data_IF_406666188935
#
_entry.id   IF_406666188935
#
_cell.length_a   1.000
_cell.length_b   1.000
_cell.length_c   1.000
_cell.angle_alpha   90.00
_cell.angle_beta   90.00
_cell.angle_gamma   90.00
#
_symmetry.space_group_name_H-M   'P 1'
#
loop_
_entity.id
_entity.type
_entity.pdbx_description
1 polymer ?
#
# COMPACT_ATOMS: atom_id res chain seq x y z
N UNK A 1 18.49 27.95 1.63
CA UNK A 1 17.55 28.11 0.54
C UNK A 1 18.30 26.46 -0.41
N UNK A 2 19.18 26.13 -0.92
CA UNK A 2 19.69 24.84 -1.28
C UNK A 2 19.02 23.54 -0.85
N UNK A 3 18.89 23.59 0.94
CA UNK A 3 18.74 22.74 1.46
C UNK A 3 16.79 22.36 1.59
N UNK A 4 15.80 23.75 1.74
CA UNK A 4 14.89 23.66 1.13
C UNK A 4 14.01 23.21 -0.15
N UNK A 5 14.80 22.67 -1.07
CA UNK A 5 15.16 22.61 -2.53
C UNK A 5 14.91 21.24 -2.58
N UNK A 6 16.12 20.99 -1.46
CA UNK A 6 16.57 19.63 -1.29
C UNK A 6 15.14 18.86 -0.77
N UNK A 7 15.16 19.47 0.17
CA UNK A 7 13.84 19.18 0.90
C UNK A 7 12.27 18.58 0.67
N UNK A 8 12.37 19.93 -0.65
CA UNK A 8 10.79 20.04 -1.47
C UNK A 8 11.14 18.75 -2.37
N UNK A 9 12.15 18.62 -3.06
CA UNK A 9 12.35 17.42 -3.85
C UNK A 9 12.52 16.36 -3.69
N UNK A 10 12.52 16.17 -2.24
CA UNK A 10 12.33 14.26 -1.67
C UNK A 10 10.92 14.32 -1.14
N UNK A 11 10.30 15.05 -0.92
CA UNK A 11 8.95 15.28 -0.47
C UNK A 11 8.19 14.92 -1.65
N UNK A 12 8.09 15.62 -2.67
CA UNK A 12 7.92 15.25 -4.36
C UNK A 12 8.47 14.02 -4.70
N UNK A 13 9.41 13.24 -4.59
CA UNK A 13 9.67 12.54 -5.21
C UNK A 13 8.99 10.96 -4.24
N UNK A 14 8.76 11.09 -3.14
CA UNK A 14 7.94 10.54 -2.46
C UNK A 14 6.56 10.50 -2.36
N UNK A 15 6.12 11.53 -2.71
CA UNK A 15 4.56 11.41 -3.01
C UNK A 15 4.20 11.35 -4.82
N UNK A 16 5.10 11.00 -5.47
CA UNK A 16 5.19 10.24 -6.76
C UNK A 16 4.81 9.41 -6.65
N UNK A 17 5.90 8.61 -5.71
CA UNK A 17 6.07 7.14 -5.73
C UNK A 17 4.81 6.25 -5.42
N UNK A 18 4.22 6.77 -4.10
CA UNK A 18 3.09 6.50 -3.71
C UNK A 18 1.84 6.87 -4.72
N UNK A 19 1.83 7.84 -5.65
CA UNK A 19 0.93 8.10 -6.95
C UNK A 19 0.87 6.65 -7.64
N UNK A 20 2.33 6.56 -8.20
CA UNK A 20 2.29 5.77 -9.16
C UNK A 20 1.99 4.64 -8.50
N UNK A 21 2.41 4.17 -7.42
CA UNK A 21 2.20 2.86 -6.82
C UNK A 21 0.58 2.37 -6.76
N UNK A 22 -0.46 3.53 -6.24
CA UNK A 22 -1.53 3.48 -6.37
C UNK A 22 -2.35 3.29 -7.52
N UNK A 23 -1.51 3.78 -8.19
CA UNK A 23 -2.26 3.77 -10.12
C UNK A 23 -2.07 2.96 -10.83
N UNK A 24 -0.91 2.37 -10.39
CA UNK A 24 -0.09 1.21 -10.64
C UNK A 24 -1.04 -0.59 -10.51
N UNK A 25 -1.38 -0.36 -8.63
CA UNK A 25 -1.98 -1.00 -8.28
C UNK A 25 -3.62 -1.26 -8.74
N UNK A 26 -4.14 0.03 -9.24
CA UNK A 26 -5.66 0.46 -9.20
C UNK A 26 -5.67 -0.69 -11.08
N UNK A 27 -4.78 -0.07 -11.94
CA UNK A 27 -4.32 -0.91 -12.85
C UNK A 27 -4.72 -2.12 -13.25
N UNK A 28 -3.32 -2.72 -12.31
CA UNK A 28 -3.34 -4.26 -12.47
C UNK A 28 -5.04 -4.86 -11.74
N UNK A 29 -5.46 -4.44 -10.81
CA UNK A 29 -6.57 -5.01 -10.32
C UNK A 29 -8.20 -4.63 -11.44
N UNK A 30 -7.86 -3.86 -11.91
CA UNK A 30 -8.71 -3.57 -13.15
C UNK A 30 -8.53 -4.65 -14.21
N UNK A 31 -7.37 -4.34 -14.71
CA UNK A 31 -7.03 -5.54 -15.80
C UNK A 31 -7.12 -6.93 -15.28
N UNK A 32 -6.97 -6.81 -14.72
CA UNK A 32 -6.67 -8.64 -13.82
C UNK A 32 -8.39 -9.23 -14.10
N UNK A 33 -9.29 -8.15 -13.28
CA UNK A 33 -11.08 -8.41 -13.23
C UNK A 33 -11.31 -8.46 -14.50
N UNK A 34 -10.89 -7.92 -16.06
CA UNK A 34 -11.09 -8.03 -17.33
C UNK A 34 -10.91 -9.24 -17.41
N UNK A 35 -9.60 -9.60 -17.46
CA UNK A 35 -8.59 -10.63 -17.85
C UNK A 35 -9.56 -11.64 -17.18
N UNK A 36 -10.49 -11.65 -15.93
CA UNK A 36 -10.93 -13.02 -15.74
C UNK A 36 -12.36 -13.11 -15.63
N UNK A 37 -13.41 -12.31 -15.87
CA UNK A 37 -13.99 -12.53 -16.88
C UNK A 37 -14.14 -12.86 -18.38
N UNK A 38 -13.38 -12.15 -18.86
CA UNK A 38 -12.83 -12.71 -20.29
C UNK A 38 -13.16 -14.75 -20.43
N UNK A 39 -11.86 -14.81 -19.65
CA UNK A 39 -11.39 -16.16 -18.80
C UNK A 39 -12.53 -17.51 -18.98
N UNK A 40 -13.55 -16.22 -18.07
CA UNK A 40 -14.44 -17.34 -17.56
C UNK A 40 -16.25 -17.39 -19.33
N UNK A 41 -16.17 -16.36 -19.65
CA UNK A 41 -16.75 -16.15 -20.41
C UNK A 41 -16.25 -17.13 -21.74
N UNK A 42 -15.14 -17.25 -21.78
CA UNK A 42 -14.51 -18.25 -23.22
C UNK A 42 -14.52 -19.26 -22.27
N UNK A 43 -14.52 -20.05 -21.49
CA UNK A 43 -14.58 -21.35 -20.79
C UNK A 43 -13.43 -21.79 -20.53
N UNK A 44 -12.49 -20.79 -20.16
CA UNK A 44 -11.41 -21.10 -19.92
C UNK A 44 -9.94 -20.79 -21.23
N UNK A 45 -10.69 -20.29 -22.20
CA UNK A 45 -9.99 -20.52 -23.97
C UNK A 45 -8.98 -19.38 -24.00
N UNK A 46 -9.41 -18.18 -23.08
CA UNK A 46 -8.28 -16.94 -23.41
C UNK A 46 -7.38 -17.16 -22.68
N UNK A 47 -6.85 -15.77 -22.57
CA UNK A 47 -5.61 -15.86 -21.78
C UNK A 47 -5.80 -16.32 -20.23
N UNK A 48 -5.09 -16.94 -19.71
CA UNK A 48 -4.97 -17.15 -18.42
C UNK A 48 -4.77 -16.21 -17.42
N UNK A 49 -5.76 -15.47 -15.96
CA UNK A 49 -5.19 -14.47 -15.35
C UNK A 49 -4.06 -15.07 -14.51
N UNK A 50 -2.93 -14.21 -14.03
CA UNK A 50 -2.14 -14.51 -13.43
C UNK A 50 -2.68 -14.57 -12.00
N UNK A 51 -2.42 -15.45 -11.12
CA UNK A 51 -2.39 -15.99 -9.69
C UNK A 51 -1.59 -15.09 -8.96
N UNK A 52 -0.08 -14.61 -9.52
CA UNK A 52 0.67 -13.98 -9.28
C UNK A 52 0.38 -12.55 -8.71
N UNK A 53 -0.40 -11.89 -9.31
CA UNK A 53 -0.93 -10.38 -9.63
C UNK A 53 -2.24 -10.27 -8.30
N UNK A 54 -2.82 -11.51 -8.38
CA UNK A 54 -3.86 -11.81 -7.54
C UNK A 54 -3.21 -11.31 -5.85
N UNK A 55 -3.01 -12.71 -5.90
CA UNK A 55 -1.86 -12.79 -4.32
C UNK A 55 -1.36 -12.01 -3.78
N UNK A 56 -0.34 -10.87 -4.98
CA UNK A 56 0.37 -9.74 -4.42
C UNK A 56 -0.56 -8.59 -3.88
N UNK A 57 -1.94 -8.63 -5.28
CA UNK A 57 -3.00 -7.54 -4.72
C UNK A 57 -3.78 -7.71 -3.59
N UNK A 58 -4.09 -9.22 -3.00
CA UNK A 58 -4.26 -9.49 -2.19
C UNK A 58 -4.17 -8.98 -0.86
N UNK A 59 -2.66 -9.75 -0.59
CA UNK A 59 -1.55 -9.46 0.13
C UNK A 59 -1.61 -8.32 0.68
N UNK A 60 -1.08 -7.49 -0.67
CA UNK A 60 -1.12 -5.64 -0.06
C UNK A 60 -2.21 -5.29 0.30
N UNK A 61 -3.64 -5.38 0.55
CA UNK A 61 -4.95 -5.32 0.80
C UNK A 61 -4.95 -6.17 2.16
N UNK A 62 -4.80 -7.08 2.65
CA UNK A 62 -5.55 -7.86 3.85
C UNK A 62 -4.14 -8.36 4.65
N UNK A 63 -3.13 -8.26 4.46
CA UNK A 63 -2.02 -8.33 4.82
C UNK A 63 -1.90 -10.14 5.22
N UNK A 64 -2.51 -10.76 4.28
CA UNK A 64 -2.74 -12.30 4.81
C UNK A 64 -2.16 -12.79 2.85
N UNK A 65 -1.65 -13.91 3.09
CA UNK A 65 -1.14 -14.65 1.83
C UNK A 65 -2.64 -15.77 0.98
N UNK A 66 -3.31 -16.30 1.88
CA UNK A 66 -4.74 -17.58 2.03
C UNK A 66 -5.56 -16.65 2.43
N UNK A 67 -6.79 -16.80 1.74
CA UNK A 67 -8.28 -17.04 2.05
C UNK A 67 -8.79 -18.63 2.21
N UNK A 68 -8.88 -19.41 3.40
CA UNK A 68 -9.21 -20.25 3.42
C UNK A 68 -10.91 -20.06 3.17
N UNK A 69 -11.47 -20.97 3.08
CA UNK A 69 -13.19 -21.15 2.50
C UNK A 69 -13.53 -22.81 3.15
N UNK A 70 -14.43 -23.37 3.87
CA UNK A 70 -15.29 -23.73 3.95
C UNK A 70 -16.13 -24.59 2.70
N UNK A 71 -15.62 -26.14 1.70
CA UNK A 71 -16.63 -26.37 0.80
C UNK A 71 -17.05 -27.44 1.30
N UNK A 72 -18.58 -27.29 1.21
CA UNK A 72 -19.30 -28.65 1.02
C UNK A 72 -19.23 -29.44 0.30
N UNK A 73 -18.92 -30.42 0.12
CA UNK A 73 -18.87 -32.14 -0.86
C UNK A 73 -19.55 -32.93 -0.59
N UNK A 74 -20.63 -33.00 -1.47
CA UNK A 74 -21.65 -34.34 -0.97
C UNK A 74 -21.65 -35.40 -2.53
N UNK A 75 -20.64 -36.58 -1.78
CA UNK A 75 -20.54 -37.59 -2.68
C UNK A 75 -21.82 -39.07 -2.30
N UNK A 76 -22.89 -38.47 -2.87
CA UNK A 76 -24.44 -39.45 -2.90
C UNK A 76 -24.90 -40.35 -1.21
N UNK A 77 -23.44 -40.51 -0.31
CA UNK A 77 -23.61 -41.22 0.85
C UNK A 77 -22.41 -41.17 2.05
N UNK A 78 -21.61 -39.59 1.68
CA UNK A 78 -20.91 -38.92 2.63
C UNK A 78 -21.26 -37.66 2.50
N UNK A 79 -21.25 -36.46 3.37
CA UNK A 79 -20.78 -35.03 3.55
C UNK A 79 -19.62 -34.88 3.53
N UNK A 80 -18.27 -34.28 2.70
CA UNK A 80 -17.29 -34.63 3.70
C UNK A 80 -17.38 -32.41 3.30
N UNK A 81 -16.35 -31.90 4.16
CA UNK A 81 -16.37 -30.58 4.56
C UNK A 81 -14.58 -30.54 4.45
N UNK A 82 -14.10 -29.46 3.22
CA UNK A 82 -12.73 -29.38 2.69
C UNK A 82 -12.70 -27.84 3.10
N UNK A 83 -11.31 -27.51 3.76
CA UNK A 83 -10.73 -25.94 3.38
C UNK A 83 -10.45 -26.05 2.36
N UNK A 84 -10.70 -24.88 1.49
CA UNK A 84 -9.43 -24.74 0.00
C UNK A 84 -9.16 -23.00 0.25
N UNK A 85 -8.09 -22.91 -0.17
CA UNK A 85 -7.57 -21.50 -0.59
C UNK A 85 -8.18 -20.70 -1.22
N UNK A 86 -9.16 -19.79 -1.52
CA UNK A 86 -9.56 -19.37 -2.50
C UNK A 86 -8.43 -18.32 -2.98
N UNK A 87 -7.02 -17.74 -2.57
CA UNK A 87 -6.33 -16.99 -3.00
C UNK A 87 -5.20 -18.18 -4.06
N UNK A 88 -4.65 -19.07 -3.28
CA UNK A 88 -3.92 -20.07 -3.88
C UNK A 88 -4.97 -21.28 -5.02
N UNK A 89 -6.24 -20.88 -5.30
CA UNK A 89 -6.65 -21.55 -6.21
C UNK A 89 -7.01 -20.76 -7.22
N UNK A 90 -6.33 -19.41 -7.70
CA UNK A 90 -7.18 -18.41 -8.51
C UNK A 90 -6.33 -18.84 -10.29
N UNK A 91 -6.57 -18.94 -10.77
CA UNK A 91 -7.59 -18.63 -11.40
C UNK A 91 -8.58 -20.10 -11.31
N UNK A 92 -9.69 -20.25 -10.69
CA UNK A 92 -10.39 -21.39 -10.95
C UNK A 92 -11.68 -21.65 -11.66
N UNK A 93 -12.43 -22.46 -12.27
CA UNK A 93 -13.96 -22.55 -12.66
C UNK A 93 -14.73 -23.68 -11.87
N UNK A 94 -13.73 -24.01 -10.29
CA UNK A 94 -14.90 -24.87 -9.87
C UNK A 94 -15.78 -23.93 -8.90
N UNK A 95 -16.91 -24.68 -9.15
CA UNK A 95 -18.22 -23.91 -8.96
C UNK A 95 -18.36 -23.52 -7.46
N UNK A 96 -17.63 -24.14 -6.51
CA UNK A 96 -17.52 -23.63 -5.10
C UNK A 96 -16.63 -23.11 -4.95
N UNK A 97 -15.80 -22.47 -5.70
CA UNK A 97 -14.54 -20.93 -5.27
C UNK A 97 -14.84 -19.68 -6.27
N UNK A 98 -15.47 -20.77 -7.79
CA UNK A 98 -15.98 -19.54 -8.71
C UNK A 98 -16.79 -18.21 -8.65
N UNK A 99 -17.72 -18.14 -7.39
CA UNK A 99 -18.52 -16.75 -7.10
C UNK A 99 -17.59 -16.16 -5.42
N UNK A 100 -16.52 -16.90 -5.01
CA UNK A 100 -15.70 -16.40 -3.63
C UNK A 100 -15.02 -15.78 -4.76
N UNK A 101 -14.24 -16.27 -5.91
CA UNK A 101 -13.08 -15.28 -6.48
C UNK A 101 -13.73 -14.69 -7.38
N UNK A 102 -14.80 -14.13 -7.42
CA UNK A 102 -15.55 -12.95 -8.41
C UNK A 102 -15.61 -11.99 -7.47
N UNK A 103 -16.11 -12.49 -6.40
CA UNK A 103 -16.35 -11.10 -5.69
C UNK A 103 -15.23 -10.61 -4.79
N UNK A 104 -14.23 -11.85 -4.40
CA UNK A 104 -12.90 -11.24 -4.15
C UNK A 104 -12.22 -10.11 -5.26
N UNK A 105 -12.31 -10.09 -6.13
CA UNK A 105 -11.66 -9.87 -7.62
C UNK A 105 -12.07 -8.30 -7.50
N UNK A 106 -13.45 -7.95 -7.68
CA UNK A 106 -14.68 -7.08 -7.72
C UNK A 106 -14.07 -5.94 -6.45
N UNK A 107 -14.38 -6.83 -5.04
CA UNK A 107 -13.65 -6.17 -4.11
C UNK A 107 -12.52 -5.23 -4.14
N UNK A 108 -10.89 -6.08 -4.64
CA UNK A 108 -10.19 -5.37 -5.26
C UNK A 108 -10.01 -4.43 -5.67
N UNK A 109 -10.71 -4.59 -7.61
CA UNK A 109 -10.76 -3.31 -7.96
C UNK A 109 -11.69 -2.26 -7.56
N UNK A 110 -12.69 -2.19 -6.42
CA UNK A 110 -13.21 -1.27 -5.83
C UNK A 110 -11.91 -0.38 -4.59
N UNK A 111 -11.40 -1.21 -4.28
CA UNK A 111 -10.66 -0.71 -3.07
C UNK A 111 -9.54 0.39 -3.74
N UNK A 112 -8.95 -0.65 -4.54
CA UNK A 112 -7.63 0.25 -5.68
C UNK A 112 -8.27 1.14 -5.70
N UNK A 113 -9.29 1.23 -6.91
CA UNK A 113 -10.24 2.87 -7.18
C UNK A 113 -10.20 3.79 -6.36
N UNK A 114 -10.94 3.02 -5.51
CA UNK A 114 -11.07 4.14 -4.44
C UNK A 114 -9.79 4.90 -3.28
N UNK A 115 -8.69 4.04 -3.30
CA UNK A 115 -7.44 4.63 -2.79
C UNK A 115 -6.68 5.30 -3.62
N UNK A 116 -6.86 5.03 -4.91
CA UNK A 116 -6.32 5.56 -6.29
C UNK A 116 -7.23 7.26 -6.11
N UNK A 117 -8.53 7.18 -6.34
CA UNK A 117 -9.20 8.22 -6.37
C UNK A 117 -8.74 9.43 -5.01
N UNK A 118 -8.80 8.39 -3.72
CA UNK A 118 -8.01 9.20 -2.50
C UNK A 118 -7.30 10.12 -2.59
N UNK A 119 -5.84 9.35 -3.13
CA UNK A 119 -4.41 10.35 -3.31
C UNK A 119 -4.82 11.66 -4.16
N UNK A 120 -6.10 11.33 -4.94
CA UNK A 120 -5.99 12.47 -6.16
C UNK A 120 -6.33 13.33 -5.18
N UNK A 121 -6.45 13.49 -3.83
CA UNK A 121 -7.43 14.61 -2.96
C UNK A 121 -6.26 15.36 -2.17
N UNK A 122 -6.22 16.56 -2.55
CA UNK A 122 -5.02 17.91 -1.53
C UNK A 122 -5.35 17.40 -0.52
N UNK A 123 -6.30 17.00 0.71
CA UNK A 123 -6.44 16.45 1.92
C UNK A 123 -5.93 15.04 2.04
N UNK A 124 -5.66 14.38 1.41
CA UNK A 124 -4.98 12.66 1.11
C UNK A 124 -3.46 12.92 1.70
N UNK A 125 -3.07 13.76 0.57
CA UNK A 125 -2.05 14.04 -0.16
C UNK A 125 -1.03 14.55 0.92
N UNK A 126 -1.96 15.93 1.56
CA UNK A 126 -1.53 16.80 2.81
C UNK A 126 -0.86 16.01 3.79
N UNK A 127 -2.21 14.69 4.21
CA UNK A 127 -1.73 13.34 5.49
C UNK A 127 -0.89 12.71 5.31
N UNK A 128 -0.51 12.43 3.99
CA UNK A 128 0.78 11.35 3.35
C UNK A 128 2.61 12.30 3.61
N UNK A 129 2.13 13.33 3.24
CA UNK A 129 3.25 14.27 3.87
C UNK A 129 3.68 14.64 5.09
N UNK A 130 2.70 14.88 5.82
CA UNK A 130 2.63 14.88 7.27
C UNK A 130 3.27 13.86 7.35
N UNK A 131 3.27 12.12 7.37
CA UNK A 131 2.94 10.89 8.04
C UNK A 131 4.75 10.58 7.32
N UNK A 132 4.75 11.27 5.89
CA UNK A 132 6.26 10.73 5.86
C UNK A 132 7.36 10.13 6.89
N UNK A 133 7.72 11.24 8.14
CA UNK A 133 9.28 10.43 8.92
C UNK A 133 8.11 9.23 9.89
N UNK A 134 6.88 9.24 9.69
CA UNK A 134 6.57 7.59 10.17
C UNK A 134 6.85 6.51 9.72
N UNK A 135 6.66 6.71 7.98
CA UNK A 135 6.73 5.99 6.88
C UNK A 135 8.10 5.60 6.88
N UNK A 136 9.38 6.46 7.17
CA UNK A 136 10.30 6.10 7.11
C UNK A 136 11.02 5.44 8.19
N UNK A 137 10.44 5.61 9.65
CA UNK A 137 10.51 4.83 10.62
C UNK A 137 9.88 2.93 10.45
N UNK A 138 8.95 2.91 9.47
CA UNK A 138 8.20 1.60 9.30
C UNK A 138 9.35 0.74 8.45
N UNK A 139 10.52 1.46 7.33
CA UNK A 139 11.11 1.07 6.24
C UNK A 139 12.51 0.46 7.72
N UNK A 140 12.51 1.08 8.96
CA UNK A 140 13.74 0.43 9.82
C UNK A 140 13.46 -0.43 10.86
N UNK A 141 12.01 -0.76 10.58
CA UNK A 141 11.43 -1.46 11.72
C UNK A 141 10.71 -1.56 12.36
N UNK A 142 10.52 -0.08 12.75
CA UNK A 142 10.12 0.64 14.12
C UNK A 142 8.01 0.81 13.77
N UNK A 143 8.05 0.45 15.13
CA UNK A 143 6.36 0.28 14.94
C UNK A 143 5.52 1.31 15.06
N UNK A 144 5.05 1.68 14.54
CA UNK A 144 4.09 3.09 14.42
C UNK A 144 3.19 2.88 15.64
N UNK A 145 2.89 2.48 16.16
CA UNK A 145 1.46 2.21 17.19
C UNK A 145 2.48 2.77 18.58
N UNK A 146 3.02 3.14 18.61
CA UNK A 146 3.95 3.51 19.91
C UNK A 146 3.49 5.65 20.04
N UNK A 147 3.32 5.50 21.11
CA UNK A 147 2.98 7.25 21.41
C UNK A 147 4.23 8.03 21.26
N UNK A 148 5.93 7.63 21.16
CA UNK A 148 6.98 7.69 20.57
C UNK A 148 7.77 7.91 19.04
N UNK A 149 6.87 7.46 18.57
CA UNK A 149 6.93 7.32 16.85
C UNK A 149 5.81 8.82 16.30
N UNK A 150 4.39 9.26 16.89
CA UNK A 150 4.10 10.00 16.52
C UNK A 150 4.87 11.65 17.20
N UNK A 151 5.83 11.71 18.50
CA UNK A 151 6.37 12.17 18.87
C UNK A 151 7.92 12.57 18.08
N UNK A 152 8.01 11.52 17.70
CA UNK A 152 9.22 11.44 16.27
C UNK A 152 8.78 12.25 15.20
N UNK A 153 7.89 12.21 14.76
CA UNK A 153 7.53 12.97 13.37
C UNK A 153 6.84 14.30 13.34
N UNK A 154 7.07 14.91 14.71
CA UNK A 154 6.95 16.16 15.30
C UNK A 154 8.22 16.39 15.04
N UNK A 155 9.06 16.11 16.24
CA UNK A 155 10.60 16.50 16.12
C UNK A 155 11.28 16.35 14.58
N UNK A 156 10.91 15.57 13.58
CA UNK A 156 11.50 15.33 12.28
C UNK A 156 11.05 16.94 11.61
N UNK A 157 9.67 16.76 11.31
CA UNK A 157 8.96 18.73 10.77
C UNK A 157 10.08 19.37 11.33
N UNK A 158 9.88 19.49 12.83
CA UNK A 158 10.96 21.10 14.07
C UNK A 158 12.39 20.79 13.39
N UNK A 159 12.84 19.51 13.93
CA UNK A 159 14.57 19.99 13.15
C UNK A 159 14.49 20.15 11.66
N UNK A 160 13.57 19.29 10.76
CA UNK A 160 13.55 19.22 9.39
C UNK A 160 13.75 21.08 8.91
N UNK A 161 12.73 21.92 8.85
CA UNK A 161 12.07 23.40 8.75
C UNK A 161 13.15 24.32 9.52
N UNK A 162 13.49 23.57 11.02
CA UNK A 162 14.59 24.95 11.77
C UNK A 162 15.64 24.50 12.05
N UNK A 163 16.70 23.45 11.29
CA UNK A 163 17.79 22.92 11.30
C UNK A 163 18.64 24.04 10.48
N UNK A 164 18.40 24.49 9.22
CA UNK A 164 19.17 25.62 8.80
C UNK A 164 19.15 26.73 9.87
N UNK A 165 18.48 27.52 9.46
CA UNK A 165 18.49 28.66 10.92
C UNK A 165 19.05 28.78 12.14
N UNK A 166 19.17 27.29 12.96
CA UNK A 166 19.32 26.90 13.97
C UNK A 166 20.97 26.22 13.79
N UNK A 167 21.29 25.99 12.73
CA UNK A 167 22.84 25.78 12.90
C UNK A 167 23.35 27.13 12.37
N UNK A 168 23.21 28.07 11.51
CA UNK A 168 23.50 29.74 11.58
C UNK A 168 23.55 29.95 12.84
N UNK A 169 22.65 30.21 13.89
CA UNK A 169 22.62 30.61 15.18
C UNK A 169 23.84 30.08 15.98
N UNK A 170 23.80 28.60 16.10
CA UNK A 170 24.95 27.78 16.52
C UNK A 170 26.32 27.95 16.30
N UNK A 171 26.67 28.36 14.74
CA UNK A 171 27.76 29.09 14.31
C UNK A 171 28.31 30.18 14.87
N UNK A 172 27.19 31.27 14.31
CA UNK A 172 27.31 33.07 14.94
C UNK A 172 27.58 32.69 16.49
N UNK A 173 26.79 32.09 17.58
CA UNK A 173 26.80 32.06 18.93
C UNK A 173 28.45 31.59 19.45
N UNK A 174 28.59 30.49 18.31
CA UNK A 174 30.37 30.13 19.04
C UNK A 174 31.42 31.29 18.38
N UNK A 175 31.23 31.60 17.21
CA UNK A 175 31.63 32.65 17.02
C UNK A 175 31.64 33.84 17.65
N UNK A 176 30.69 34.03 18.83
CA UNK A 176 30.55 35.60 19.72
C UNK A 176 31.69 34.81 21.05
N UNK A 177 31.42 33.80 21.57
CA UNK A 177 32.00 33.18 22.44
C UNK A 177 33.60 32.88 22.29
N UNK A 178 33.84 32.56 21.01
CA UNK A 178 35.94 32.60 20.54
C UNK A 178 36.06 33.51 20.33
N UNK A 179 35.12 35.13 19.78
CA UNK A 179 35.31 36.43 19.57
C UNK A 179 35.82 37.07 20.98
N UNK A 180 34.84 36.59 22.10
CA UNK A 180 35.28 37.23 23.60
C UNK A 180 36.15 36.91 24.02
N UNK A 181 37.29 36.17 23.62
CA UNK A 181 38.61 36.53 24.30
C UNK A 181 39.77 37.38 23.63
#
# INVERSE_FOLDING_TARGET
>A
MLYYIILLAVISLFAWIEYDTKKSDYKQAKLLNEQFDEWIKSDAKSQKPSNAIFAELYKKRYGKEVHPQNIVQHNGYVISTNQVDVVGSFPSLNRHILAPQIALLDNLESYYEAEYFKIKSVKAMTLYIISLPLQLLRYIGIDDAKTSSRLFQLLIWIIGLFLPPLKDLLISFLKFLMSSK
#
